data_IF_877056120794
#
_entry.id   IF_877056120794
#
_cell.length_a   1.000
_cell.length_b   1.000
_cell.length_c   1.000
_cell.angle_alpha   90.00
_cell.angle_beta   90.00
_cell.angle_gamma   90.00
#
_symmetry.space_group_name_H-M   'P 1'
#
loop_
_entity.id
_entity.type
_entity.pdbx_description
1 polymer ?
#
# COMPACT_ATOMS: atom_id res chain seq x y z
N UNK A 1 -15.28 -0.19 -19.58
CA UNK A 1 -14.89 -0.65 -18.37
C UNK A 1 -14.61 -0.40 -17.34
N UNK A 2 -15.02 -0.75 -16.16
CA UNK A 2 -14.34 -0.17 -14.84
C UNK A 2 -12.84 -1.30 -14.99
N UNK A 3 -12.35 -0.33 -14.32
CA UNK A 3 -10.87 -1.42 -13.95
C UNK A 3 -10.99 -1.63 -12.66
N UNK A 4 -10.31 -2.74 -12.38
CA UNK A 4 -10.46 -3.54 -10.73
C UNK A 4 -9.00 -3.24 -10.36
N UNK A 5 -8.50 -2.01 -9.44
CA UNK A 5 -7.60 -1.42 -8.75
C UNK A 5 -7.66 -1.60 -7.20
N UNK A 6 -6.25 -2.13 -6.85
CA UNK A 6 -5.80 -2.81 -5.41
C UNK A 6 -4.47 -1.81 -5.49
N UNK A 7 -4.17 -1.54 -3.88
CA UNK A 7 -2.93 -1.53 -3.70
C UNK A 7 -2.27 -2.40 -2.41
N UNK A 8 -1.23 -2.76 -2.52
CA UNK A 8 -0.31 -3.05 -1.62
C UNK A 8 0.78 -2.54 -1.08
N UNK A 9 0.74 -2.42 0.66
CA UNK A 9 1.44 -2.28 1.21
C UNK A 9 2.44 -2.70 1.88
N UNK A 10 3.84 -2.57 2.28
CA UNK A 10 5.09 -2.78 2.26
C UNK A 10 5.82 -2.10 3.27
N UNK A 11 6.18 -2.83 4.04
CA UNK A 11 7.81 -2.05 4.49
C UNK A 11 8.75 -3.22 4.78
N UNK A 12 10.18 -2.52 4.84
CA UNK A 12 11.73 -3.21 4.84
C UNK A 12 12.02 -3.06 6.75
N UNK A 13 10.99 -2.74 7.54
CA UNK A 13 10.99 -2.48 8.93
C UNK A 13 9.22 -2.16 9.76
N UNK A 14 9.00 -3.07 10.60
CA UNK A 14 7.86 -2.74 11.45
C UNK A 14 6.90 -3.86 11.02
N UNK A 15 5.63 -3.31 11.19
CA UNK A 15 4.33 -4.61 10.32
C UNK A 15 3.26 -3.53 10.08
N UNK A 16 3.09 -4.02 8.69
CA UNK A 16 1.81 -2.99 7.44
C UNK A 16 0.41 -4.72 8.27
N UNK A 17 -0.44 -4.14 8.98
CA UNK A 17 -1.99 -3.85 8.96
C UNK A 17 -2.35 -3.77 7.81
N UNK A 18 -3.07 -5.01 7.52
CA UNK A 18 -4.15 -4.61 6.67
C UNK A 18 -3.58 -4.26 4.94
N UNK A 19 -2.27 -5.37 4.70
CA UNK A 19 -1.50 -5.00 3.38
C UNK A 19 -2.20 -4.61 2.42
N UNK A 20 -3.03 -4.90 1.72
CA UNK A 20 -3.86 -4.93 0.75
C UNK A 20 -4.93 -4.22 0.53
N UNK A 21 -5.60 -3.57 -0.10
CA UNK A 21 -6.56 -2.66 -0.34
C UNK A 21 -7.14 -2.11 -1.41
N UNK A 22 -8.61 -2.82 -1.87
CA UNK A 22 -9.32 -2.47 -2.85
C UNK A 22 -9.80 -1.02 -3.49
N UNK A 23 -9.07 -0.40 -4.25
CA UNK A 23 -9.24 0.85 -4.57
C UNK A 23 -10.36 0.96 -5.77
N UNK A 24 -10.35 0.21 -6.33
CA UNK A 24 -11.55 0.33 -7.87
C UNK A 24 -11.95 -1.01 -8.21
N UNK A 25 -13.34 -1.05 -7.96
CA UNK A 25 -14.10 -2.67 -8.90
C UNK A 25 -14.97 -1.90 -9.80
N UNK A 26 -15.35 -3.29 -10.52
CA UNK A 26 -16.31 -3.15 -11.48
C UNK A 26 -17.46 -3.26 -11.32
N UNK A 27 -18.02 -3.26 -10.06
CA UNK A 27 -19.29 -2.98 -9.22
C UNK A 27 -19.53 -1.57 -8.70
N UNK A 28 -18.51 -1.41 -7.54
CA UNK A 28 -18.62 -0.24 -6.76
C UNK A 28 -17.95 1.14 -7.27
N UNK A 29 -17.15 1.01 -8.19
CA UNK A 29 -16.64 1.80 -9.23
C UNK A 29 -15.15 2.42 -7.41
N UNK A 30 -14.77 3.86 -8.29
CA UNK A 30 -13.34 3.88 -7.39
C UNK A 30 -14.10 4.31 -5.77
N UNK A 31 -12.75 3.80 -4.96
CA UNK A 31 -12.97 3.63 -3.13
C UNK A 31 -11.91 4.44 -2.86
N UNK A 32 -12.79 5.58 -2.07
CA UNK A 32 -11.44 6.68 -2.10
C UNK A 32 -10.74 6.07 -0.50
N UNK A 33 -11.32 5.32 0.23
CA UNK A 33 -10.32 4.83 1.12
C UNK A 33 -9.27 3.71 0.76
N UNK A 34 -7.85 4.47 0.76
CA UNK A 34 -6.60 3.44 0.45
C UNK A 34 -5.78 3.90 1.44
N UNK A 35 -5.51 3.44 2.68
CA UNK A 35 -4.53 3.54 4.23
C UNK A 35 -4.86 1.95 4.40
N UNK A 36 -3.32 2.01 5.04
CA UNK A 36 -3.33 0.71 5.90
C UNK A 36 -2.50 1.55 7.44
N UNK A 37 -2.55 0.47 8.51
CA UNK A 37 -1.76 1.02 9.36
C UNK A 37 -0.40 0.24 9.48
N UNK A 38 0.52 1.30 9.91
CA UNK A 38 2.08 0.92 10.40
C UNK A 38 2.38 0.87 11.36
N UNK A 39 2.82 -0.49 12.26
CA UNK A 39 3.86 -0.17 13.50
C UNK A 39 5.03 0.02 13.06
N UNK A 40 5.35 0.56 13.87
CA UNK A 40 6.82 0.99 13.20
C UNK A 40 7.83 -0.08 14.43
N UNK A 41 9.21 -0.42 14.08
CA UNK A 41 9.69 -1.07 14.31
C UNK A 41 10.35 -1.39 16.22
N UNK A 42 10.28 -1.81 16.96
CA UNK A 42 11.20 -1.88 18.33
C UNK A 42 12.39 -0.93 18.16
N UNK A 43 13.16 -0.80 17.07
CA UNK A 43 14.75 -0.63 16.80
C UNK A 43 14.90 0.53 15.92
N UNK A 44 15.27 1.51 16.58
CA UNK A 44 15.37 2.67 16.04
C UNK A 44 16.30 2.53 14.42
N UNK A 45 16.13 3.50 13.06
CA UNK A 45 16.54 3.48 12.45
C UNK A 45 15.57 4.13 11.07
N UNK A 46 16.27 4.12 10.18
CA UNK A 46 15.64 4.43 8.57
C UNK A 46 14.89 3.02 8.31
N UNK A 47 13.96 3.19 7.67
CA UNK A 47 13.26 2.10 6.88
C UNK A 47 12.15 2.73 5.76
N UNK A 48 12.26 1.59 5.13
CA UNK A 48 11.28 2.12 3.62
C UNK A 48 10.12 1.15 3.65
N UNK A 49 8.55 2.56 3.04
CA UNK A 49 7.36 1.91 3.03
C UNK A 49 6.96 2.18 1.49
N UNK A 50 6.68 1.28 1.15
CA UNK A 50 6.37 1.32 -0.04
C UNK A 50 4.74 0.65 -0.47
N UNK A 51 4.35 1.32 -1.62
CA UNK A 51 2.84 1.32 -1.94
C UNK A 51 3.07 0.40 -3.54
N UNK A 52 1.98 -0.46 -3.56
CA UNK A 52 2.35 -0.78 -4.83
C UNK A 52 0.67 -0.82 -5.80
N UNK A 53 0.79 0.21 -6.98
CA UNK A 53 -1.30 0.22 -7.34
C UNK A 53 -0.78 -1.11 -8.37
N UNK A 54 -1.76 -1.90 -8.29
CA UNK A 54 -1.95 -3.11 -9.55
C UNK A 54 -3.62 -2.75 -10.61
N UNK A 55 -3.28 -3.25 -11.25
CA UNK A 55 -4.58 -3.15 -12.12
C UNK A 55 -4.57 -4.64 -12.81
N UNK A 56 -6.07 -5.03 -13.25
CA UNK A 56 -6.41 -6.15 -13.27
C UNK A 56 -5.91 -6.83 -15.21
N UNK A 57 -5.01 -5.95 -15.63
CA UNK A 57 -4.20 -6.42 -16.60
C UNK A 57 -3.03 -6.50 -16.14
N UNK A 58 -2.46 -6.78 -15.50
CA UNK A 58 -1.09 -6.90 -14.81
C UNK A 58 -0.28 -5.61 -14.26
N UNK A 59 -0.86 -4.55 -14.59
CA UNK A 59 -0.19 -3.32 -14.70
C UNK A 59 0.27 -2.56 -13.26
N UNK A 60 1.63 -2.26 -13.08
CA UNK A 60 1.85 -1.75 -12.09
C UNK A 60 2.72 -0.27 -12.11
N UNK A 61 2.11 0.21 -10.50
CA UNK A 61 2.93 1.51 -10.49
C UNK A 61 3.48 1.49 -9.59
N UNK A 62 5.09 1.87 -8.64
CA UNK A 62 5.15 1.76 -7.54
C UNK A 62 5.76 2.97 -6.67
N UNK A 63 5.58 3.45 -5.37
CA UNK A 63 5.90 5.16 -4.78
C UNK A 63 6.49 4.31 -3.62
N UNK A 64 7.55 4.92 -3.46
CA UNK A 64 8.28 4.73 -1.97
C UNK A 64 8.73 5.56 -1.07
N UNK A 65 8.93 5.57 0.18
CA UNK A 65 9.03 7.07 1.08
C UNK A 65 10.10 6.19 2.21
N UNK A 66 11.02 6.87 2.20
CA UNK A 66 12.08 6.58 4.11
C UNK A 66 11.33 7.18 5.00
N UNK A 67 11.60 6.78 6.07
CA UNK A 67 11.27 7.06 6.99
C UNK A 67 11.90 7.18 8.03
N UNK A 68 12.49 7.85 9.28
CA UNK A 68 13.34 7.71 10.11
C UNK A 68 12.30 7.43 11.44
N UNK A 69 12.72 6.27 12.29
CA UNK A 69 12.29 5.95 13.63
C UNK A 69 13.43 6.28 14.40
N UNK A 70 12.73 6.72 15.44
CA UNK A 70 13.89 7.69 16.59
C UNK A 70 13.40 6.86 18.38
#
# INVERSE_FOLDING_TARGET
QREVLWVNFYADGGVVAEPEVLISSATTGYKNDRKATWAAPGEAGLVTLWAVVHDSRGGTSVTRRYLRVE
#
